data_IF_258820061878
#
_entry.id   IF_258820061878
#
_cell.length_a   1.000
_cell.length_b   1.000
_cell.length_c   1.000
_cell.angle_alpha   90.00
_cell.angle_beta   90.00
_cell.angle_gamma   90.00
#
_symmetry.space_group_name_H-M   'P 1'
#
loop_
_entity.id
_entity.type
_entity.pdbx_description
1 polymer ?
#
# COMPACT_ATOMS: atom_id res chain seq x y z
N UNK A 1 36.94 -12.86 6.04
CA UNK A 1 35.44 -11.72 5.17
C UNK A 1 34.36 -12.45 4.88
N UNK A 2 33.79 -13.07 5.70
CA UNK A 2 32.80 -14.14 5.76
C UNK A 2 31.68 -13.39 5.18
N UNK A 3 30.94 -13.49 4.41
CA UNK A 3 29.75 -13.17 3.62
C UNK A 3 28.60 -13.13 4.92
N UNK A 4 28.05 -12.12 4.94
CA UNK A 4 27.03 -12.24 6.04
C UNK A 4 26.03 -12.99 4.68
N UNK A 5 25.36 -13.94 4.67
CA UNK A 5 24.41 -14.62 4.45
C UNK A 5 23.21 -14.25 5.38
N UNK A 6 22.11 -13.26 4.96
CA UNK A 6 21.26 -13.24 5.83
C UNK A 6 20.08 -14.06 5.97
N UNK A 7 20.19 -14.92 6.68
CA UNK A 7 19.40 -16.22 6.81
C UNK A 7 17.93 -15.70 6.60
N UNK A 8 17.72 -16.52 5.30
CA UNK A 8 16.46 -16.05 4.87
C UNK A 8 15.44 -17.12 5.14
N UNK A 9 14.01 -16.61 6.09
CA UNK A 9 13.07 -17.19 6.84
C UNK A 9 13.03 -18.16 5.25
N UNK A 10 12.89 -19.59 5.27
CA UNK A 10 12.31 -20.44 4.58
C UNK A 10 11.06 -20.34 4.22
N UNK A 11 10.13 -19.68 4.89
CA UNK A 11 8.42 -19.80 4.59
C UNK A 11 8.49 -18.65 4.90
N UNK A 12 8.57 -17.07 4.79
CA UNK A 12 8.19 -16.17 4.52
C UNK A 12 7.65 -16.14 3.13
N UNK A 13 6.27 -16.26 2.84
CA UNK A 13 5.96 -16.14 1.21
C UNK A 13 5.74 -14.86 0.89
N UNK A 14 6.81 -14.85 -0.01
CA UNK A 14 6.91 -13.43 -0.60
C UNK A 14 5.51 -13.45 -1.63
N UNK A 15 4.79 -12.36 -1.21
CA UNK A 15 3.64 -11.74 -2.13
C UNK A 15 4.20 -11.39 -3.06
N UNK A 16 3.80 -11.93 -4.03
CA UNK A 16 3.85 -10.98 -6.08
C UNK A 16 2.80 -10.51 -6.16
N UNK A 17 3.01 -9.68 -6.18
CA UNK A 17 1.75 -8.63 -7.22
C UNK A 17 2.26 -8.62 -8.28
N UNK A 18 1.38 -9.50 -9.50
CA UNK A 18 1.91 -9.08 -10.55
C UNK A 18 0.24 -8.76 -11.53
N UNK A 19 -0.23 -7.84 -10.65
CA UNK A 19 -1.53 -7.17 -11.26
C UNK A 19 -2.69 -8.32 -11.56
N UNK A 20 -2.46 -9.60 -11.57
CA UNK A 20 -3.94 -10.43 -11.65
C UNK A 20 -4.61 -10.08 -10.94
N UNK A 21 -4.89 -9.98 -9.50
CA UNK A 21 -6.14 -9.22 -8.88
C UNK A 21 -6.60 -8.00 -9.31
N UNK A 22 -6.21 -7.50 -9.87
CA UNK A 22 -6.70 -5.95 -10.41
C UNK A 22 -7.22 -6.54 -11.91
N UNK A 23 -6.64 -7.12 -12.75
CA UNK A 23 -7.38 -7.76 -13.83
C UNK A 23 -8.76 -8.64 -13.27
N UNK A 24 -8.87 -9.40 -12.04
CA UNK A 24 -9.90 -10.11 -11.76
C UNK A 24 -10.81 -9.39 -11.60
N UNK A 25 -10.40 -8.33 -10.86
CA UNK A 25 -11.25 -6.87 -10.04
C UNK A 25 -12.39 -6.26 -11.38
N UNK A 26 -11.56 -5.76 -12.36
CA UNK A 26 -12.13 -5.52 -13.46
C UNK A 26 -12.57 -5.95 -13.94
N UNK A 27 -12.40 -7.85 -14.76
CA UNK A 27 -13.24 -8.25 -15.01
C UNK A 27 -14.20 -9.04 -14.63
N UNK A 28 -14.64 -8.55 -13.35
CA UNK A 28 -16.00 -8.65 -12.85
C UNK A 28 -16.66 -7.61 -12.55
N UNK A 29 -17.10 -7.84 -14.11
CA UNK A 29 -18.32 -6.40 -14.59
C UNK A 29 -19.08 -6.48 -13.29
N UNK A 30 -20.15 -7.02 -12.83
CA UNK A 30 -20.61 -6.65 -12.02
C UNK A 30 -20.15 -6.32 -10.53
N UNK A 31 -19.01 -6.32 -9.89
CA UNK A 31 -18.46 -6.11 -8.87
C UNK A 31 -17.67 -4.94 -8.97
N UNK A 32 -17.01 -4.24 -10.51
CA UNK A 32 -16.68 -3.39 -11.04
C UNK A 32 -17.44 -2.47 -10.82
N UNK A 33 -18.37 -2.60 -11.68
CA UNK A 33 -19.61 -1.83 -11.93
C UNK A 33 -20.15 -0.64 -10.57
N UNK A 34 -20.30 -2.14 -9.28
CA UNK A 34 -20.48 -1.40 -8.18
C UNK A 34 -19.68 -0.89 -7.38
N UNK A 35 -18.10 -1.21 -7.27
CA UNK A 35 -17.26 0.32 -6.95
C UNK A 35 -17.33 1.24 -7.46
N UNK A 36 -17.88 1.24 -9.05
CA UNK A 36 -17.37 2.43 -9.81
C UNK A 36 -18.30 3.20 -9.39
N UNK A 37 -19.78 2.49 -9.02
CA UNK A 37 -21.22 3.34 -8.64
C UNK A 37 -20.75 3.98 -7.64
N UNK A 38 -20.47 3.29 -6.56
CA UNK A 38 -19.88 3.46 -5.03
C UNK A 38 -18.67 4.93 -5.33
N UNK A 39 -18.14 4.75 -5.77
CA UNK A 39 -16.70 5.96 -6.18
C UNK A 39 -17.10 7.46 -6.96
N UNK A 40 -17.86 7.32 -7.85
CA UNK A 40 -18.76 7.83 -8.79
C UNK A 40 -19.63 9.06 -7.84
N UNK A 41 -19.98 8.40 -6.62
CA UNK A 41 -21.47 8.91 -5.75
C UNK A 41 -20.92 9.72 -4.84
N UNK A 42 -19.80 9.17 -4.46
CA UNK A 42 -18.50 9.74 -3.71
C UNK A 42 -17.95 11.16 -3.99
N UNK A 43 -18.02 11.22 -5.32
CA UNK A 43 -16.97 12.16 -6.34
C UNK A 43 -17.94 12.97 -6.50
N UNK A 44 -19.18 12.68 -6.68
CA UNK A 44 -20.33 13.70 -7.29
C UNK A 44 -21.21 14.82 -6.16
N UNK A 45 -20.42 15.57 -5.61
CA UNK A 45 -21.02 16.00 -4.57
C UNK A 45 -21.74 17.46 -4.81
N UNK A 46 -22.25 18.09 -5.98
CA UNK A 46 -22.82 18.89 -6.30
C UNK A 46 -24.33 17.85 -7.19
N UNK A 47 -24.30 16.20 -7.17
CA UNK A 47 -25.36 15.71 -7.57
C UNK A 47 -25.89 15.74 -8.74
N UNK A 48 -24.96 16.35 -9.68
CA UNK A 48 -25.61 16.53 -11.37
C UNK A 48 -25.60 15.49 -12.01
N UNK A 49 -24.59 14.44 -11.68
CA UNK A 49 -24.53 12.86 -12.50
C UNK A 49 -23.19 13.25 -13.29
N UNK A 50 -22.67 13.92 -12.92
CA UNK A 50 -21.07 14.01 -13.68
C UNK A 50 -20.16 14.54 -12.75
N UNK A 51 -19.06 14.13 -13.58
CA UNK A 51 -17.60 14.69 -12.22
C UNK A 51 -17.28 15.57 -12.71
N UNK A 52 -16.84 16.75 -12.54
CA UNK A 52 -16.02 18.11 -12.67
C UNK A 52 -14.83 18.02 -12.29
N UNK A 53 -13.80 18.50 -12.93
CA UNK A 53 -12.52 18.65 -12.76
C UNK A 53 -11.86 18.90 -11.06
N UNK A 54 -13.15 19.73 -10.87
CA UNK A 54 -12.66 19.74 -9.26
C UNK A 54 -13.48 18.82 -8.82
N UNK A 55 -14.25 17.88 -8.63
CA UNK A 55 -14.39 17.07 -8.10
C UNK A 55 -13.37 15.86 -7.88
N UNK A 56 -13.08 15.29 -9.25
CA UNK A 56 -11.99 14.31 -9.33
C UNK A 56 -10.62 14.81 -8.67
N UNK A 57 -10.34 16.21 -8.60
CA UNK A 57 -8.74 16.62 -8.13
C UNK A 57 -8.42 16.30 -7.28
N UNK A 58 -9.34 16.20 -6.01
CA UNK A 58 -8.81 15.54 -4.76
C UNK A 58 -8.62 14.30 -4.48
N UNK A 59 -9.37 13.24 -5.42
CA UNK A 59 -8.87 11.45 -5.29
C UNK A 59 -8.10 11.28 -5.61
N UNK A 60 -7.46 12.26 -7.16
CA UNK A 60 -5.99 12.16 -7.66
C UNK A 60 -5.08 12.77 -7.09
N UNK A 61 -5.29 13.67 -6.59
CA UNK A 61 -3.69 13.73 -5.57
C UNK A 61 -4.01 13.09 -4.62
N UNK A 62 -5.14 12.84 -3.71
CA UNK A 62 -4.96 11.53 -2.47
C UNK A 62 -4.12 10.07 -3.18
N UNK A 63 -4.50 9.97 -4.78
CA UNK A 63 -3.67 8.57 -4.85
C UNK A 63 -2.64 8.99 -5.60
N UNK A 64 -2.10 10.36 -6.09
CA UNK A 64 -0.91 10.61 -6.05
C UNK A 64 0.49 10.34 -4.64
N UNK A 65 -0.33 11.09 -3.69
CA UNK A 65 0.45 11.00 -2.15
C UNK A 65 0.38 9.72 -1.94
N UNK A 66 -0.76 8.71 -2.20
CA UNK A 66 -0.60 7.19 -2.09
C UNK A 66 0.75 6.33 -2.53
N UNK A 67 0.75 6.80 -3.78
CA UNK A 67 2.10 6.53 -4.78
C UNK A 67 3.33 7.41 -4.52
N UNK A 68 3.26 8.22 -3.82
CA UNK A 68 4.83 8.55 -3.24
C UNK A 68 4.93 9.98 -4.27
N UNK A 69 3.98 10.47 -4.98
CA UNK A 69 3.63 11.71 -5.56
C UNK A 69 3.95 12.86 -4.29
N UNK A 70 5.24 13.82 -5.44
CA UNK A 70 5.02 15.22 -4.71
C UNK A 70 3.67 15.36 -4.62
N UNK A 71 2.87 16.21 -3.16
CA UNK A 71 1.97 16.90 -3.46
C UNK A 71 2.12 17.72 -5.03
N UNK A 72 0.62 18.27 -5.19
CA UNK A 72 0.32 19.03 -6.27
C UNK A 72 0.58 20.45 -5.71
N UNK A 73 0.90 21.32 -6.57
CA UNK A 73 1.54 22.49 -6.01
C UNK A 73 3.05 22.48 -6.31
N UNK A 74 3.87 21.19 -5.71
CA UNK A 74 5.17 21.61 -4.64
C UNK A 74 6.31 21.95 -6.30
N UNK A 75 6.46 20.98 -7.34
CA UNK A 75 6.84 21.50 -8.43
C UNK A 75 6.17 21.67 -10.00
N UNK A 76 6.16 22.45 -10.98
CA UNK A 76 6.45 22.55 -12.20
C UNK A 76 5.85 20.78 -12.91
N UNK A 77 6.87 20.06 -12.75
CA UNK A 77 6.59 18.59 -13.21
C UNK A 77 5.53 17.70 -12.38
N UNK A 78 5.56 17.44 -11.13
CA UNK A 78 4.66 17.12 -10.33
C UNK A 78 3.10 17.40 -10.96
N UNK A 79 3.08 19.28 -11.15
CA UNK A 79 2.07 19.69 -11.60
C UNK A 79 1.62 19.25 -12.87
N UNK A 80 2.80 18.85 -13.68
CA UNK A 80 2.26 18.03 -15.18
C UNK A 80 1.98 16.78 -15.27
N UNK A 81 1.94 16.20 -14.40
CA UNK A 81 1.41 14.33 -13.67
C UNK A 81 0.29 14.44 -13.07
N UNK A 82 -0.11 15.46 -12.50
CA UNK A 82 -1.80 15.79 -12.18
C UNK A 82 -2.38 15.95 -13.01
N UNK A 83 -2.00 16.97 -14.19
CA UNK A 83 -2.43 17.47 -14.94
C UNK A 83 -2.93 16.60 -15.99
N UNK A 84 -1.47 15.83 -16.37
CA UNK A 84 -1.93 14.55 -17.31
C UNK A 84 -3.07 13.13 -17.54
N UNK A 85 -3.40 13.29 -15.58
CA UNK A 85 -4.52 12.26 -14.97
C UNK A 85 -5.67 12.96 -15.33
N UNK A 86 -5.93 13.91 -14.68
CA UNK A 86 -6.90 14.77 -15.51
C UNK A 86 -7.58 14.81 -16.51
N UNK A 87 -6.97 14.76 -17.73
CA UNK A 87 -6.57 15.36 -19.03
C UNK A 87 -7.76 13.67 -19.30
N UNK A 88 -6.67 12.73 -19.25
CA UNK A 88 -7.40 11.21 -19.76
C UNK A 88 -8.74 11.11 -19.09
N UNK A 89 -9.24 11.32 -17.82
CA UNK A 89 -10.70 11.38 -18.01
C UNK A 89 -11.74 12.67 -18.31
N UNK A 90 -10.85 13.93 -19.06
CA UNK A 90 -11.88 14.67 -19.53
C UNK A 90 -11.90 14.92 -20.91
N UNK A 91 -11.30 13.71 -21.52
CA UNK A 91 -10.62 13.92 -23.06
C UNK A 91 -9.92 15.10 -23.54
N UNK A 92 -9.52 16.03 -22.55
CA UNK A 92 -8.99 17.43 -23.12
C UNK A 92 -9.59 18.46 -23.53
N UNK A 93 -11.22 18.00 -23.46
CA UNK A 93 -12.23 19.01 -24.20
C UNK A 93 -13.42 19.26 -22.80
N UNK A 94 -13.76 18.25 -22.37
CA UNK A 94 -14.86 18.44 -21.49
C UNK A 94 -14.92 18.89 -19.87
N UNK A 95 -15.48 19.44 -19.50
CA UNK A 95 -15.51 20.07 -17.84
C UNK A 95 -15.89 19.02 -17.02
N UNK A 96 -16.66 18.56 -17.60
CA UNK A 96 -17.43 17.11 -16.74
C UNK A 96 -17.82 15.76 -17.64
N UNK A 97 -17.27 14.81 -16.77
CA UNK A 97 -17.37 13.37 -17.15
C UNK A 97 -18.32 12.73 -16.40
N UNK A 98 -19.38 11.59 -17.38
CA UNK A 98 -20.26 11.19 -17.14
C UNK A 98 -19.63 9.80 -16.66
N UNK A 99 -20.66 9.56 -15.99
CA UNK A 99 -20.52 7.78 -15.13
C UNK A 99 -19.34 6.75 -16.40
N UNK A 100 -20.29 6.82 -17.36
CA UNK A 100 -19.60 5.73 -18.06
C UNK A 100 -18.44 5.69 -18.53
N UNK A 101 -18.06 7.33 -19.11
CA UNK A 101 -16.43 7.49 -19.55
C UNK A 101 -15.76 7.40 -18.28
N UNK A 102 -15.64 7.81 -16.79
CA UNK A 102 -15.26 7.85 -15.58
C UNK A 102 -15.00 6.19 -15.48
N UNK A 103 -16.20 5.08 -15.53
CA UNK A 103 -16.32 3.92 -15.65
C UNK A 103 -14.78 3.34 -16.88
N UNK A 104 -14.76 3.68 -17.86
CA UNK A 104 -13.98 3.63 -19.22
C UNK A 104 -12.73 3.65 -18.59
N UNK A 105 -12.02 5.01 -18.47
CA UNK A 105 -11.17 5.36 -17.97
C UNK A 105 -10.43 5.07 -16.58
N UNK A 106 -11.31 4.44 -15.53
CA UNK A 106 -10.89 4.35 -14.40
C UNK A 106 -10.28 2.43 -14.73
N UNK A 107 -11.39 2.20 -15.53
CA UNK A 107 -11.17 0.41 -16.35
C UNK A 107 -9.34 0.44 -16.68
N UNK A 108 -9.00 1.59 -17.66
CA UNK A 108 -8.19 1.77 -18.72
C UNK A 108 -6.64 1.61 -17.83
N UNK A 109 -6.92 2.47 -16.50
CA UNK A 109 -5.72 2.80 -15.49
C UNK A 109 -5.62 1.97 -14.85
N UNK A 110 -6.76 1.28 -14.58
CA UNK A 110 -6.82 -0.11 -14.00
C UNK A 110 -5.90 -1.42 -14.73
N UNK A 111 -6.32 -1.51 -15.87
CA UNK A 111 -5.80 -2.57 -16.83
C UNK A 111 -4.09 -1.92 -16.92
N UNK A 112 -3.79 -0.94 -17.10
CA UNK A 112 -2.36 -0.66 -17.89
C UNK A 112 -1.82 -0.51 -16.39
N UNK A 113 -1.96 -0.25 -15.21
CA UNK A 113 -1.30 -0.80 -13.58
C UNK A 113 -0.61 -2.34 -13.83
N UNK A 114 -1.59 -3.42 -14.26
CA UNK A 114 -2.11 -4.43 -13.92
C UNK A 114 -1.03 -4.96 -15.09
N UNK A 115 -1.02 -4.47 -16.73
CA UNK A 115 -0.03 -4.57 -17.66
C UNK A 115 1.22 -4.12 -16.82
N UNK A 116 1.70 -3.29 -16.65
CA UNK A 116 2.82 -2.92 -16.01
C UNK A 116 3.36 -3.41 -14.62
N UNK A 117 2.65 -4.28 -13.61
CA UNK A 117 3.05 -5.34 -12.87
C UNK A 117 2.67 -6.87 -13.39
N UNK A 118 2.57 -6.82 -14.74
CA UNK A 118 2.62 -8.56 -15.37
C UNK A 118 4.12 -8.48 -15.85
N UNK A 119 4.52 -7.13 -16.44
CA UNK A 119 5.92 -7.15 -16.85
C UNK A 119 6.91 -7.01 -16.01
N UNK A 120 6.47 -5.82 -14.60
CA UNK A 120 7.20 -5.92 -13.69
C UNK A 120 7.01 -5.97 -11.97
N UNK A 121 6.73 -7.65 -11.57
CA UNK A 121 5.83 -7.83 -10.70
C UNK A 121 6.67 -7.55 -9.53
N UNK A 122 5.76 -6.77 -8.48
CA UNK A 122 6.82 -5.89 -7.00
C UNK A 122 6.26 -7.83 -6.04
N UNK A 123 7.46 -7.98 -5.56
CA UNK A 123 7.70 -8.49 -4.62
C UNK A 123 7.58 -8.45 -3.05
N UNK A 124 6.67 -8.33 -2.24
CA UNK A 124 5.82 -8.14 -1.17
C UNK A 124 6.85 -9.00 -0.07
N UNK A 125 7.93 -8.59 0.75
CA UNK A 125 8.13 -9.77 2.01
C UNK A 125 7.43 -9.20 2.84
N UNK A 126 6.30 -10.36 3.33
CA UNK A 126 5.40 -10.40 4.61
C UNK A 126 5.87 -11.34 6.00
N UNK A 127 5.55 -10.97 6.75
CA UNK A 127 5.86 -11.88 8.02
C UNK A 127 4.22 -11.98 8.54
N UNK A 128 3.40 -13.32 8.66
CA UNK A 128 2.30 -13.24 8.58
C UNK A 128 2.64 -14.25 10.31
N UNK A 129 1.22 -14.51 10.78
CA UNK A 129 1.32 -15.49 12.33
C UNK A 129 1.73 -16.53 12.39
N UNK A 130 2.04 -17.46 11.22
CA UNK A 130 2.56 -18.35 10.97
C UNK A 130 4.16 -18.31 11.02
N UNK A 131 4.59 -17.58 10.67
CA UNK A 131 5.70 -16.92 10.13
C UNK A 131 6.40 -16.39 11.24
N UNK A 132 5.71 -15.19 12.32
CA UNK A 132 5.89 -14.90 13.38
C UNK A 132 6.31 -16.11 14.83
N UNK A 133 5.57 -17.04 14.54
CA UNK A 133 5.53 -18.31 15.30
C UNK A 133 6.69 -19.23 15.26
N UNK A 134 6.89 -19.20 13.85
CA UNK A 134 8.14 -19.95 13.64
C UNK A 134 9.40 -19.34 14.20
N UNK A 135 9.36 -18.10 13.87
CA UNK A 135 10.58 -17.22 13.91
C UNK A 135 10.84 -17.10 15.43
N UNK A 136 9.58 -17.33 16.48
CA UNK A 136 10.01 -17.62 17.77
C UNK A 136 10.30 -18.72 18.42
N UNK A 137 9.64 -19.94 17.57
CA UNK A 137 9.88 -21.43 18.15
C UNK A 137 11.02 -22.26 17.34
N UNK A 138 11.77 -21.52 16.61
CA UNK A 138 12.95 -21.94 15.79
C UNK A 138 13.73 -21.92 16.52
N UNK A 139 14.66 -23.08 16.44
CA UNK A 139 16.10 -22.74 17.12
C UNK A 139 17.14 -22.28 15.90
N UNK A 140 17.06 -22.08 14.76
CA UNK A 140 17.60 -21.11 13.62
C UNK A 140 17.24 -19.75 14.21
N UNK A 141 16.38 -18.82 15.01
CA UNK A 141 16.67 -17.59 15.51
C UNK A 141 16.98 -17.71 17.20
N UNK A 142 17.17 -18.52 17.66
CA UNK A 142 17.97 -18.55 19.24
C UNK A 142 18.80 -17.16 19.18
N UNK A 143 19.95 -17.52 18.67
CA UNK A 143 21.01 -16.78 18.50
C UNK A 143 20.58 -14.88 18.55
N UNK A 144 19.56 -14.77 17.42
CA UNK A 144 18.79 -13.37 17.40
C UNK A 144 18.10 -13.26 18.49
N UNK A 145 17.25 -14.04 19.06
CA UNK A 145 16.47 -13.66 19.86
C UNK A 145 17.41 -13.18 21.53
N UNK A 146 18.65 -14.01 21.43
CA UNK A 146 19.23 -13.94 22.43
C UNK A 146 19.89 -12.52 22.60
N UNK A 147 20.49 -12.18 21.73
CA UNK A 147 20.97 -10.63 21.15
C UNK A 147 20.03 -9.85 21.51
N UNK A 148 18.88 -9.96 20.87
CA UNK A 148 17.80 -8.80 21.19
C UNK A 148 17.42 -8.86 22.68
N UNK A 149 17.64 -9.93 23.57
CA UNK A 149 17.35 -9.96 24.96
C UNK A 149 18.35 -9.80 25.66
N UNK A 150 19.31 -9.71 25.07
CA UNK A 150 20.46 -9.07 25.71
C UNK A 150 20.89 -7.55 25.44
N UNK A 151 19.77 -6.43 24.38
CA UNK A 151 19.86 -5.28 24.35
C UNK A 151 18.63 -4.80 24.88
N UNK A 152 18.17 -5.67 25.46
CA UNK A 152 16.53 -4.84 26.27
C UNK A 152 16.67 -4.78 27.26
N UNK A 153 17.79 -4.07 27.44
CA UNK A 153 18.02 -3.06 28.74
C UNK A 153 16.22 -2.22 29.20
N UNK A 154 15.88 -3.20 30.13
CA UNK A 154 14.30 -2.05 30.50
C UNK A 154 14.14 -3.39 31.90
N UNK A 155 14.67 -2.42 33.02
CA UNK A 155 14.67 -2.68 34.34
C UNK A 155 13.18 -2.36 35.07
N UNK A 156 12.60 -1.91 34.61
CA UNK A 156 11.02 -1.10 35.43
C UNK A 156 10.25 -1.26 33.91
N UNK A 157 10.46 -2.55 32.60
CA UNK A 157 9.59 -2.50 31.55
C UNK A 157 8.58 -3.26 31.69
N UNK A 158 6.82 -3.06 31.91
CA UNK A 158 5.94 -4.65 31.24
C UNK A 158 6.59 -5.01 30.10
N UNK A 159 5.79 -6.42 30.68
CA UNK A 159 5.91 -7.35 29.50
C UNK A 159 5.73 -6.75 28.05
N UNK A 160 4.46 -5.82 28.02
CA UNK A 160 4.33 -5.22 26.42
C UNK A 160 5.32 -4.24 26.31
N UNK A 161 6.07 -3.83 27.03
CA UNK A 161 7.06 -2.72 26.68
C UNK A 161 8.63 -3.79 26.17
N UNK A 162 8.75 -4.75 26.63
CA UNK A 162 9.46 -5.90 25.86
C UNK A 162 9.14 -6.66 24.61
N UNK A 163 7.75 -6.30 24.78
CA UNK A 163 7.12 -7.56 23.02
C UNK A 163 7.13 -5.95 22.23
N UNK A 164 7.15 -5.42 22.51
CA UNK A 164 7.05 -3.61 21.48
C UNK A 164 8.11 -3.56 20.96
N UNK A 165 9.40 -3.63 21.87
CA UNK A 165 10.66 -3.37 21.71
C UNK A 165 11.10 -4.66 20.72
N UNK A 166 10.97 -5.77 20.72
CA UNK A 166 11.02 -6.99 20.02
C UNK A 166 11.11 -6.81 18.78
N UNK A 167 9.87 -6.66 18.99
CA UNK A 167 8.98 -6.03 17.54
C UNK A 167 9.64 -4.96 16.80
N UNK A 168 10.36 -4.03 17.09
CA UNK A 168 10.91 -3.09 16.81
C UNK A 168 12.24 -3.56 15.88
N UNK A 169 12.87 -4.87 16.67
CA UNK A 169 13.90 -5.24 16.08
C UNK A 169 13.53 -6.07 14.57
N UNK A 170 12.38 -6.10 14.13
CA UNK A 170 11.75 -6.84 12.95
C UNK A 170 11.66 -6.11 12.15
N UNK A 171 12.49 -6.17 10.81
CA UNK A 171 12.89 -4.74 9.88
C UNK A 171 11.59 -5.17 8.67
N UNK A 172 11.60 -4.40 7.58
CA UNK A 172 11.15 -4.78 6.41
C UNK A 172 12.13 -5.97 5.47
N UNK A 173 13.43 -6.52 5.85
CA UNK A 173 14.33 -7.77 5.63
C UNK A 173 13.13 -8.16 5.83
N UNK A 174 12.44 -9.18 7.06
CA UNK A 174 11.88 -9.82 7.75
C UNK A 174 10.15 -10.09 7.21
N UNK A 175 9.88 -8.66 6.51
CA UNK A 175 9.10 -8.38 5.98
C UNK A 175 7.86 -8.02 6.58
N UNK A 176 8.12 -6.94 8.00
CA UNK A 176 7.94 -6.15 9.09
C UNK A 176 7.59 -4.69 8.72
N UNK A 177 6.45 -4.00 8.52
CA UNK A 177 6.43 -2.46 8.42
C UNK A 177 7.41 -1.86 8.82
N UNK A 178 8.28 -0.63 8.59
CA UNK A 178 8.98 0.04 9.43
C UNK A 178 8.13 0.39 10.32
N UNK A 179 8.84 0.02 11.93
CA UNK A 179 8.30 0.84 13.06
C UNK A 179 8.09 2.12 13.86
N UNK A 180 8.65 3.04 12.66
CA UNK A 180 8.38 4.44 12.70
C UNK A 180 7.23 4.93 11.84
N UNK A 181 6.97 4.12 11.51
CA UNK A 181 5.25 4.54 10.34
C UNK A 181 3.98 4.48 11.75
N UNK A 182 3.20 5.84 11.04
CA UNK A 182 2.55 6.23 11.68
C UNK A 182 1.12 5.08 12.12
N UNK A 183 0.95 4.35 11.22
CA UNK A 183 -0.06 2.98 11.68
C UNK A 183 0.31 2.09 12.05
N UNK A 184 1.50 1.66 12.36
CA UNK A 184 2.21 1.12 12.77
C UNK A 184 2.33 1.03 14.56
N UNK A 185 2.92 2.59 14.72
CA UNK A 185 2.51 3.13 16.39
C UNK A 185 1.33 3.52 16.87
N UNK A 186 0.09 3.57 15.58
CA UNK A 186 -1.18 3.35 16.07
C UNK A 186 -1.89 2.47 16.36
N UNK A 187 -1.54 1.38 15.60
CA UNK A 187 -1.51 -0.37 16.03
C UNK A 187 -1.01 -0.25 17.48
N UNK A 188 0.01 -0.20 17.98
CA UNK A 188 0.46 -0.83 19.48
C UNK A 188 -0.25 0.25 20.48
N UNK A 189 -0.81 1.43 20.29
CA UNK A 189 -1.43 2.65 20.74
C UNK A 189 -2.67 1.75 21.06
N UNK A 190 -3.32 1.35 20.26
CA UNK A 190 -4.90 1.10 20.35
C UNK A 190 -4.95 -0.24 21.83
N UNK A 191 -4.32 -0.05 22.73
CA UNK A 191 -4.12 -1.08 23.83
C UNK A 191 -4.01 -0.35 24.95
N UNK A 192 -4.52 0.97 25.37
CA UNK A 192 -4.79 1.75 26.80
C UNK A 192 -6.54 2.29 27.16
#
# INVERSE_FOLDING_TARGET
MEKNEVMKMKSSESQVMDGSDIMKLVGNEAVFSNFVDHKFQELDIDKDGKLSVKELQPAVADIGVALGLPPQGSSPESDHIYSEVLQEFTHGKQEKVSKTEFKEVLSDILLGMAAGLKRDPIVLLRMDGEDLLEFVKSPAFEPEMLSLYSELELPDGSLKDYIIKAFEKLTVDQGMPPASDSWVVHLFSLTA
#
